data_IF_357734506725
#
_entry.id   IF_357734506725
#
_cell.length_a   1.000
_cell.length_b   1.000
_cell.length_c   1.000
_cell.angle_alpha   90.00
_cell.angle_beta   90.00
_cell.angle_gamma   90.00
#
_symmetry.space_group_name_H-M   'P 1'
#
loop_
_entity.id
_entity.type
_entity.pdbx_description
1 polymer ?
#
# COMPACT_ATOMS: atom_id res chain seq x y z
N UNK A 1 24.48 -0.88 -32.14
CA UNK A 1 23.87 -1.79 -31.25
C UNK A 1 22.96 -2.47 -31.42
N UNK A 2 22.09 -3.54 -31.70
CA UNK A 2 21.16 -3.45 -31.48
C UNK A 2 20.50 -3.62 -29.85
N UNK A 3 19.73 -2.96 -29.43
CA UNK A 3 19.24 -2.97 -28.14
C UNK A 3 18.68 -4.21 -27.80
N UNK A 4 18.59 -4.56 -27.09
CA UNK A 4 18.61 -5.77 -26.26
C UNK A 4 16.86 -5.46 -26.09
N UNK A 5 16.00 -6.46 -26.82
CA UNK A 5 14.40 -6.44 -26.57
C UNK A 5 13.74 -6.48 -24.87
N UNK A 6 12.95 -5.33 -24.40
CA UNK A 6 13.13 -5.17 -22.88
C UNK A 6 12.24 -6.25 -22.04
N UNK A 7 12.80 -7.23 -21.44
CA UNK A 7 12.23 -8.01 -20.84
C UNK A 7 11.15 -8.31 -20.24
N UNK A 8 9.97 -8.72 -20.32
CA UNK A 8 8.60 -8.38 -19.42
C UNK A 8 9.09 -9.02 -18.03
N UNK A 9 8.40 -8.35 -16.81
CA UNK A 9 8.93 -8.62 -15.70
C UNK A 9 7.89 -8.94 -15.10
N UNK A 10 7.96 -10.27 -13.98
CA UNK A 10 6.93 -10.67 -13.54
C UNK A 10 6.79 -9.97 -12.41
N UNK A 11 5.03 -9.60 -11.92
CA UNK A 11 4.50 -8.57 -11.51
C UNK A 11 4.70 -9.10 -9.82
N UNK A 12 4.73 -10.43 -9.71
CA UNK A 12 4.41 -11.04 -8.27
C UNK A 12 5.65 -11.24 -8.05
N UNK A 13 6.17 -10.85 -6.50
CA UNK A 13 7.61 -11.21 -6.09
C UNK A 13 8.03 -12.03 -5.87
N UNK A 14 7.04 -13.15 -5.41
CA UNK A 14 7.49 -14.78 -5.44
C UNK A 14 7.74 -15.49 -6.99
N UNK A 15 7.70 -14.64 -8.09
CA UNK A 15 7.36 -15.29 -9.23
C UNK A 15 8.67 -14.83 -9.90
N UNK A 16 9.22 -13.35 -9.62
CA UNK A 16 10.12 -12.99 -9.59
C UNK A 16 12.08 -13.28 -9.15
N UNK A 17 11.70 -14.13 -7.76
CA UNK A 17 12.52 -14.40 -7.26
C UNK A 17 12.29 -15.47 -6.36
N UNK A 18 13.29 -16.25 -6.23
CA UNK A 18 13.12 -17.19 -4.79
C UNK A 18 13.56 -16.35 -3.24
N UNK A 19 12.73 -16.80 -2.60
CA UNK A 19 13.17 -15.92 -1.39
C UNK A 19 13.09 -17.19 -0.34
N UNK A 20 14.40 -16.83 0.52
CA UNK A 20 14.44 -18.14 1.68
C UNK A 20 14.21 -17.09 2.81
N UNK A 21 13.97 -18.20 4.20
CA UNK A 21 13.18 -17.31 5.16
C UNK A 21 12.32 -16.33 5.36
N UNK A 22 11.43 -16.39 4.19
CA UNK A 22 10.82 -14.48 3.99
C UNK A 22 10.45 -14.20 5.21
N UNK A 23 9.89 -14.53 6.51
CA UNK A 23 9.37 -14.02 7.20
C UNK A 23 10.38 -13.63 8.14
N UNK A 24 11.59 -14.36 8.49
CA UNK A 24 13.02 -14.06 9.10
C UNK A 24 13.12 -12.57 8.38
N UNK A 25 13.21 -12.53 7.34
CA UNK A 25 14.15 -11.39 6.25
C UNK A 25 13.12 -9.79 6.29
N UNK A 26 11.71 -10.24 6.28
CA UNK A 26 10.77 -9.20 6.92
C UNK A 26 10.85 -8.60 8.22
N UNK A 27 11.20 -9.65 8.89
CA UNK A 27 11.83 -8.77 10.74
C UNK A 27 13.00 -8.34 10.50
N UNK A 28 13.82 -8.66 10.36
CA UNK A 28 15.25 -7.62 9.58
C UNK A 28 15.21 -6.36 9.04
N UNK A 29 14.02 -6.70 8.20
CA UNK A 29 13.64 -5.29 7.58
C UNK A 29 12.92 -4.57 8.25
N UNK A 30 12.04 -4.63 9.16
CA UNK A 30 11.38 -3.96 10.16
C UNK A 30 12.44 -3.62 11.15
N UNK A 31 14.00 -4.09 11.83
CA UNK A 31 14.59 -3.47 12.66
C UNK A 31 15.32 -2.82 12.21
N UNK A 32 15.67 -2.67 10.63
CA UNK A 32 16.81 -2.06 9.81
C UNK A 32 16.07 -0.64 9.70
N UNK A 33 14.52 -0.32 9.15
CA UNK A 33 13.46 0.76 8.50
C UNK A 33 13.86 2.05 9.80
N UNK A 34 12.78 2.60 9.76
CA UNK A 34 12.47 3.68 10.96
C UNK A 34 11.33 3.14 11.41
N UNK A 35 11.26 3.14 13.35
CA UNK A 35 10.38 2.75 13.90
C UNK A 35 8.77 2.91 13.40
N UNK A 36 7.89 1.52 13.13
CA UNK A 36 6.72 1.53 13.23
C UNK A 36 5.76 0.19 13.45
N UNK A 37 4.78 0.56 13.62
CA UNK A 37 4.14 -0.99 14.25
C UNK A 37 3.65 -1.51 12.68
N UNK A 38 4.33 -2.78 12.68
CA UNK A 38 3.61 -3.58 11.31
C UNK A 38 2.93 -4.83 11.54
N UNK A 39 1.60 -4.49 11.96
CA UNK A 39 0.64 -5.10 12.75
C UNK A 39 -0.34 -4.43 13.53
N UNK A 40 -1.99 -4.52 13.30
CA UNK A 40 -3.14 -4.23 13.66
C UNK A 40 -3.20 -4.87 15.01
N UNK A 41 -3.88 -3.89 16.15
CA UNK A 41 -3.85 -4.43 17.65
C UNK A 41 -4.93 -5.34 17.38
N UNK A 42 -6.20 -5.06 16.69
CA UNK A 42 -7.27 -6.08 16.35
C UNK A 42 -7.10 -6.64 14.95
N UNK A 43 -6.57 -7.93 14.50
CA UNK A 43 -6.62 -8.20 13.12
C UNK A 43 -7.99 -8.94 12.76
N UNK A 44 -8.47 -8.21 11.43
CA UNK A 44 -9.38 -8.68 10.96
C UNK A 44 -9.74 -10.48 10.79
N UNK A 45 -8.58 -10.47 10.28
CA UNK A 45 -8.18 -12.39 9.69
C UNK A 45 -6.90 -12.68 11.08
N UNK A 46 -6.89 -13.80 10.87
CA UNK A 46 -5.42 -14.73 11.35
C UNK A 46 -4.38 -14.27 10.20
N UNK A 47 -3.72 -13.82 10.88
CA UNK A 47 -2.51 -13.72 9.47
C UNK A 47 -1.26 -14.56 9.55
N UNK A 48 -1.06 -15.25 8.77
CA UNK A 48 0.32 -16.50 8.48
C UNK A 48 1.59 -16.03 9.31
N UNK A 49 1.66 -14.79 8.97
CA UNK A 49 2.72 -13.62 9.95
C UNK A 49 2.28 -12.50 10.69
N UNK A 50 2.40 -13.53 12.45
CA UNK A 50 1.32 -12.10 12.71
C UNK A 50 2.69 -11.40 13.55
N UNK A 51 3.90 -11.14 13.35
CA UNK A 51 4.90 -10.52 13.48
C UNK A 51 4.71 -8.91 12.62
N UNK A 52 4.79 -9.49 11.64
CA UNK A 52 4.67 -8.05 10.42
C UNK A 52 4.21 -8.22 9.22
N UNK A 53 2.69 -8.35 9.32
CA UNK A 53 1.32 -8.75 8.26
C UNK A 53 1.12 -7.42 7.30
N UNK A 54 1.60 -6.22 7.83
CA UNK A 54 1.12 -5.37 7.27
C UNK A 54 2.57 -5.14 6.70
N UNK A 55 3.55 -5.14 6.80
CA UNK A 55 4.74 -5.10 5.79
C UNK A 55 5.04 -5.92 5.57
N UNK A 56 4.73 -7.18 5.28
CA UNK A 56 4.60 -8.37 4.27
C UNK A 56 4.06 -7.73 3.01
N UNK A 57 2.46 -7.67 3.26
CA UNK A 57 1.58 -6.43 2.26
C UNK A 57 2.26 -5.68 1.47
N UNK A 58 2.88 -4.59 2.32
CA UNK A 58 3.10 -3.51 1.81
C UNK A 58 4.56 -3.72 0.60
N UNK A 59 5.49 -4.77 1.14
CA UNK A 59 6.25 -5.37 0.58
C UNK A 59 6.29 -5.61 -1.14
N UNK A 60 5.10 -6.57 -0.47
CA UNK A 60 4.70 -7.16 -1.85
C UNK A 60 3.60 -6.27 -3.12
N UNK A 61 3.32 -5.30 -2.43
CA UNK A 61 2.13 -4.43 -3.22
C UNK A 61 3.32 -3.25 -3.88
N UNK A 62 4.02 -3.13 -3.28
CA UNK A 62 5.18 -1.80 -3.44
C UNK A 62 5.99 -2.57 -4.82
N UNK A 63 6.28 -3.86 -4.44
CA UNK A 63 6.95 -4.50 -6.33
C UNK A 63 6.48 -4.68 -7.08
N UNK A 64 4.76 -5.61 -6.75
CA UNK A 64 3.97 -5.40 -8.18
C UNK A 64 4.00 -4.06 -8.76
N UNK A 65 3.57 -2.87 -7.76
CA UNK A 65 3.53 -1.21 -8.55
C UNK A 65 4.75 -1.17 -9.15
N UNK A 66 5.69 -1.23 -8.97
CA UNK A 66 7.36 -1.18 -9.45
C UNK A 66 7.27 -1.91 -10.58
N UNK A 67 7.15 -3.22 -11.09
CA UNK A 67 7.14 -4.14 -11.79
C UNK A 67 6.12 -3.91 -13.18
N UNK A 68 5.11 -3.40 -12.20
CA UNK A 68 3.78 -2.75 -13.73
C UNK A 68 4.21 -1.64 -14.06
N UNK A 69 5.09 -0.44 -13.91
CA UNK A 69 5.75 0.54 -13.93
C UNK A 69 7.02 0.08 -15.13
N UNK A 70 7.45 -0.44 -14.58
CA UNK A 70 8.88 -1.57 -15.36
C UNK A 70 8.40 -1.79 -16.69
N UNK A 71 7.26 -2.74 -16.56
CA UNK A 71 6.57 -2.94 -17.84
C UNK A 71 5.97 -2.16 -18.81
N UNK A 72 5.44 -0.63 -17.89
CA UNK A 72 4.75 0.15 -19.11
C UNK A 72 5.62 0.93 -19.64
N UNK A 73 6.67 1.56 -18.85
CA UNK A 73 7.68 2.40 -19.25
C UNK A 73 8.19 2.32 -20.39
N UNK A 74 8.24 3.33 -21.70
CA UNK A 74 9.05 3.17 -22.96
C UNK A 74 10.83 2.81 -22.76
N UNK A 75 11.45 2.24 -23.55
CA UNK A 75 12.88 1.62 -23.62
C UNK A 75 13.77 2.92 -23.46
N UNK A 76 13.39 4.22 -23.53
CA UNK A 76 14.15 5.64 -23.26
C UNK A 76 14.53 5.98 -21.92
N UNK A 77 13.63 5.08 -20.88
CA UNK A 77 13.43 5.50 -19.39
C UNK A 77 14.44 5.23 -18.40
N UNK A 78 15.81 4.02 -19.40
CA UNK A 78 16.67 3.71 -18.17
C UNK A 78 17.05 4.48 -16.75
N UNK A 79 16.85 5.79 -16.96
CA UNK A 79 17.12 6.77 -15.80
C UNK A 79 16.26 6.93 -14.42
N UNK A 80 15.07 6.31 -15.41
CA UNK A 80 14.07 5.77 -13.64
C UNK A 80 13.41 4.54 -13.62
N UNK A 81 14.49 3.58 -13.90
CA UNK A 81 14.30 2.08 -13.96
C UNK A 81 13.70 2.06 -12.33
N UNK A 82 12.54 1.89 -12.35
CA UNK A 82 11.62 1.32 -10.58
C UNK A 82 12.45 0.18 -10.15
N UNK A 83 12.87 -0.88 -11.15
CA UNK A 83 13.80 -2.16 -10.79
C UNK A 83 14.91 -1.92 -11.72
N UNK A 84 15.64 -2.01 -10.79
CA UNK A 84 17.49 -2.43 -12.15
C UNK A 84 17.85 -3.71 -11.96
N UNK A 85 18.07 -3.89 -13.06
CA UNK A 85 18.44 -5.62 -13.62
C UNK A 85 19.90 -5.40 -13.84
N UNK A 86 21.05 -6.21 -14.04
CA UNK A 86 22.12 -6.37 -14.54
C UNK A 86 22.78 -7.94 -14.64
N UNK A 87 23.56 -8.16 -15.64
CA UNK A 87 24.22 -9.53 -15.33
C UNK A 87 24.37 -10.14 -14.22
N UNK A 88 24.30 -9.50 -13.18
CA UNK A 88 25.06 -9.74 -12.03
C UNK A 88 24.29 -9.45 -10.77
N UNK A 89 23.00 -8.65 -11.10
CA UNK A 89 22.23 -9.00 -9.79
C UNK A 89 21.05 -8.16 -10.22
N UNK A 90 19.69 -8.16 -9.22
CA UNK A 90 19.00 -6.78 -9.19
C UNK A 90 18.62 -6.26 -7.98
N UNK A 91 18.02 -4.95 -8.14
CA UNK A 91 16.89 -4.15 -7.38
C UNK A 91 16.23 -3.38 -7.35
N UNK A 92 15.61 -3.27 -6.12
CA UNK A 92 14.76 -2.14 -6.07
C UNK A 92 14.70 -1.27 -4.74
N UNK A 93 14.42 -0.42 -4.20
CA UNK A 93 14.03 0.73 -3.41
C UNK A 93 12.91 0.11 -2.67
N UNK A 94 12.56 0.06 -1.37
CA UNK A 94 11.38 -0.42 -0.40
C UNK A 94 10.91 0.30 -0.51
N UNK A 95 10.62 1.64 -0.56
CA UNK A 95 9.83 2.49 -0.12
C UNK A 95 10.37 3.23 1.26
N UNK A 96 11.15 2.33 2.34
CA UNK A 96 11.75 2.47 3.43
C UNK A 96 12.96 2.84 3.35
N UNK A 97 12.67 3.87 4.93
CA UNK A 97 14.35 4.08 4.91
C UNK A 97 14.94 3.70 6.21
N UNK A 98 16.48 3.66 6.68
CA UNK A 98 16.55 3.47 7.84
C UNK A 98 16.65 4.29 8.96
N UNK A 99 17.04 4.08 9.89
CA UNK A 99 17.22 5.07 11.01
C UNK A 99 17.76 5.99 10.72
N UNK A 100 19.02 6.26 9.81
CA UNK A 100 19.71 7.14 9.50
C UNK A 100 19.32 7.80 8.02
N UNK A 101 17.89 7.47 7.94
CA UNK A 101 17.42 8.01 6.55
C UNK A 101 18.02 7.80 5.16
N UNK A 102 18.70 6.64 5.50
CA UNK A 102 19.42 5.95 4.14
C UNK A 102 17.88 5.33 3.58
N UNK A 103 18.03 5.68 2.51
CA UNK A 103 16.91 4.38 1.45
C UNK A 103 17.41 3.17 1.64
N UNK A 104 16.80 1.90 1.67
CA UNK A 104 16.52 0.38 1.87
C UNK A 104 16.40 -0.10 0.61
N UNK A 105 17.16 -0.85 0.14
CA UNK A 105 17.52 -1.23 -1.41
C UNK A 105 16.98 -3.23 -0.96
N UNK A 106 16.02 -4.11 -1.43
CA UNK A 106 16.04 -5.57 -1.42
C UNK A 106 16.77 -5.94 -3.19
N UNK A 107 18.08 -6.43 -2.35
CA UNK A 107 19.08 -6.83 -3.73
C UNK A 107 18.88 -8.39 -3.84
N UNK A 108 19.01 -8.44 -5.22
CA UNK A 108 18.64 -10.00 -5.43
C UNK A 108 20.34 -10.56 -6.27
N UNK A 109 20.49 -11.85 -6.19
CA UNK A 109 21.48 -12.23 -7.17
C UNK A 109 21.14 -13.59 -8.46
N UNK A 110 21.68 -13.47 -9.40
CA UNK A 110 21.28 -14.39 -10.07
C UNK A 110 20.95 -15.77 -9.68
N UNK A 111 20.21 -16.87 -9.61
CA UNK A 111 19.80 -17.58 -9.00
C UNK A 111 20.44 -19.03 -9.70
N UNK A 112 21.13 -19.38 -9.26
CA UNK A 112 21.99 -20.62 -9.67
C UNK A 112 21.48 -21.85 -9.58
N UNK A 113 20.73 -22.40 -8.38
CA UNK A 113 20.11 -23.67 -8.14
C UNK A 113 18.78 -23.87 -8.97
N UNK A 114 18.98 -24.76 -10.05
CA UNK A 114 18.17 -25.21 -10.98
C UNK A 114 16.82 -25.52 -9.63
N UNK A 115 16.05 -25.51 -8.55
CA UNK A 115 15.33 -25.75 -7.86
C UNK A 115 13.66 -25.15 -7.89
N UNK A 116 14.14 -23.81 -8.18
CA UNK A 116 12.94 -23.02 -9.38
C UNK A 116 13.33 -22.21 -10.15
N UNK A 117 12.08 -22.42 -10.91
CA UNK A 117 12.26 -21.37 -12.85
C UNK A 117 12.64 -20.03 -12.30
N UNK A 118 12.64 -19.53 -11.03
CA UNK A 118 12.62 -17.86 -11.13
C UNK A 118 14.35 -17.43 -11.38
N UNK A 119 14.06 -16.27 -12.08
CA UNK A 119 15.58 -16.01 -12.49
C UNK A 119 16.72 -15.48 -11.61
N UNK A 120 15.57 -14.88 -10.23
CA UNK A 120 16.28 -14.10 -9.50
C UNK A 120 15.96 -14.84 -8.27
N UNK A 121 17.45 -14.53 -7.48
CA UNK A 121 17.44 -15.34 -5.60
C UNK A 121 17.94 -14.15 -4.65
N UNK A 122 16.88 -13.84 -3.85
CA UNK A 122 17.21 -12.80 -2.29
C UNK A 122 18.48 -12.72 -2.02
N UNK A 123 18.99 -11.89 -1.87
CA UNK A 123 20.13 -12.16 -0.88
C UNK A 123 20.20 -11.70 0.26
N UNK A 124 19.60 -10.10 0.22
CA UNK A 124 19.74 -9.24 1.21
C UNK A 124 18.71 -7.91 0.84
N UNK A 125 18.78 -7.30 2.55
CA UNK A 125 18.25 -6.11 2.06
C UNK A 125 19.54 -4.92 3.02
N UNK A 126 19.89 -3.91 2.07
CA UNK A 126 20.43 -3.01 2.49
C UNK A 126 20.49 -1.86 2.20
N UNK A 127 21.18 -1.00 2.49
CA UNK A 127 21.45 0.97 2.47
C UNK A 127 21.72 0.78 1.43
N UNK A 128 21.09 2.38 0.75
CA UNK A 128 21.95 2.69 -0.54
C UNK A 128 23.43 2.62 -0.95
N UNK A 129 24.31 3.06 0.30
CA UNK A 129 25.70 2.70 0.18
C UNK A 129 26.64 1.37 0.46
N UNK A 130 25.49 0.37 0.44
CA UNK A 130 25.88 -0.92 0.20
C UNK A 130 26.98 -1.20 -1.07
N UNK A 131 28.09 -2.34 -0.22
CA UNK A 131 28.89 -2.33 -1.58
C UNK A 131 28.46 -3.53 -2.33
N UNK A 132 27.27 -4.51 -2.12
CA UNK A 132 26.34 -4.98 -2.60
C UNK A 132 25.90 -4.91 -4.12
N UNK A 133 25.21 -2.99 -4.00
CA UNK A 133 24.98 -2.25 -4.29
C UNK A 133 25.69 -1.71 -5.63
N UNK A 134 26.91 -1.84 -5.71
CA UNK A 134 28.03 -1.54 -6.52
C UNK A 134 27.78 -1.69 -8.00
N UNK A 135 27.46 -2.64 -8.15
CA UNK A 135 26.99 -2.95 -10.12
C UNK A 135 25.77 -2.75 -10.35
N UNK A 136 24.68 -1.96 -9.45
CA UNK A 136 23.68 -2.26 -9.83
C UNK A 136 23.10 -0.37 -9.77
N UNK A 137 24.28 0.31 -10.48
CA UNK A 137 24.53 1.55 -10.56
C UNK A 137 23.50 2.44 -12.25
N UNK A 138 22.67 2.96 -11.69
CA UNK A 138 22.42 3.54 -11.10
C UNK A 138 21.20 3.41 -10.47
N UNK A 139 21.39 3.92 -9.02
CA UNK A 139 20.18 3.03 -8.02
C UNK A 139 18.71 3.69 -8.44
N UNK A 140 17.74 2.89 -8.50
CA UNK A 140 16.32 2.70 -8.64
C UNK A 140 15.66 3.59 -7.49
N UNK A 141 14.90 4.71 -8.25
CA UNK A 141 14.38 5.84 -7.07
C UNK A 141 13.69 5.32 -6.00
N UNK A 142 13.59 6.31 -5.00
CA UNK A 142 11.90 5.78 -4.46
C UNK A 142 10.62 6.16 -4.91
N UNK A 143 10.18 4.39 -4.73
CA UNK A 143 8.65 4.92 -5.40
C UNK A 143 7.51 6.09 -5.17
N UNK A 144 7.76 6.96 -6.46
CA UNK A 144 6.44 8.00 -6.21
C UNK A 144 5.46 7.56 -7.27
N UNK A 145 4.64 7.33 -5.84
CA UNK A 145 3.14 6.90 -6.10
C UNK A 145 2.67 8.15 -6.41
N UNK A 146 3.06 9.35 -5.96
CA UNK A 146 2.45 10.85 -6.38
C UNK A 146 2.75 11.49 -7.38
N UNK A 147 2.57 11.52 -8.17
CA UNK A 147 3.75 12.65 -8.86
C UNK A 147 3.05 14.00 -9.55
N UNK A 148 2.08 14.29 -8.70
CA UNK A 148 1.42 15.65 -8.53
C UNK A 148 0.44 15.77 -6.81
N UNK A 149 1.50 15.83 -6.34
CA UNK A 149 0.39 16.33 -5.52
C UNK A 149 -0.44 17.55 -4.63
N UNK A 150 -0.43 18.26 -5.77
CA UNK A 150 -0.62 19.67 -5.79
C UNK A 150 -1.84 19.71 -6.14
N UNK A 151 -2.52 19.05 -7.33
CA UNK A 151 -3.64 18.62 -8.07
C UNK A 151 -4.76 17.89 -7.87
N UNK A 152 -4.73 17.32 -6.68
CA UNK A 152 -4.80 15.98 -6.06
C UNK A 152 -5.39 16.25 -4.53
N UNK A 153 -5.62 17.52 -4.00
CA UNK A 153 -5.71 17.83 -2.16
C UNK A 153 -7.05 17.39 -2.57
N UNK A 154 -7.87 17.03 -1.12
CA UNK A 154 -9.04 16.97 -0.97
C UNK A 154 -9.75 18.15 -1.13
N UNK A 155 -10.60 18.17 -1.62
CA UNK A 155 -12.07 19.52 -1.65
C UNK A 155 -12.80 19.61 -0.89
N UNK A 156 -13.26 19.90 0.69
CA UNK A 156 -14.40 19.19 1.17
C UNK A 156 -15.70 20.24 1.26
N UNK A 157 -16.15 20.81 0.67
CA UNK A 157 -16.62 21.54 -0.25
C UNK A 157 -17.21 20.29 -1.99
N UNK A 158 -17.12 19.87 -2.03
CA UNK A 158 -17.19 18.79 -3.48
C UNK A 158 -18.47 18.02 -2.94
N UNK A 159 -19.62 18.08 -3.73
CA UNK A 159 -20.58 16.70 -3.25
C UNK A 159 -20.00 15.28 -3.83
N UNK A 160 -20.14 14.26 -2.68
CA UNK A 160 -20.40 13.07 -2.68
C UNK A 160 -21.36 13.01 -3.48
N UNK A 161 -21.37 11.68 -4.47
CA UNK A 161 -22.41 11.19 -5.04
C UNK A 161 -22.35 9.80 -4.61
N UNK A 162 -22.94 9.07 -4.24
CA UNK A 162 -23.11 7.39 -3.36
C UNK A 162 -24.58 6.63 -3.99
N UNK A 163 -24.45 5.49 -5.15
CA UNK A 163 -25.58 4.66 -4.55
C UNK A 163 -25.40 3.88 -3.99
N UNK A 164 -25.71 4.17 -2.31
CA UNK A 164 -25.68 3.27 -1.54
C UNK A 164 -26.49 1.66 -1.72
N UNK A 165 -27.85 1.65 -2.51
CA UNK A 165 -28.07 0.32 -2.73
C UNK A 165 -27.33 -0.53 -3.90
N UNK A 166 -26.54 0.08 -4.83
CA UNK A 166 -25.79 -0.11 -5.70
C UNK A 166 -24.35 -1.16 -5.13
N UNK A 167 -24.13 -0.34 -4.23
CA UNK A 167 -22.78 -0.62 -3.63
C UNK A 167 -23.28 -2.03 -2.17
N UNK A 168 -24.51 -1.75 -2.03
CA UNK A 168 -24.81 -3.05 -0.99
C UNK A 168 -25.69 -4.51 -1.43
N UNK A 169 -25.40 -4.17 -2.76
CA UNK A 169 -26.04 -5.65 -3.59
C UNK A 169 -24.37 -5.88 -4.01
N UNK A 170 -23.34 -5.48 -3.76
CA UNK A 170 -22.14 -6.42 -4.12
C UNK A 170 -21.89 -7.37 -2.64
N UNK A 171 -22.17 -8.41 -3.07
CA UNK A 171 -21.63 -9.31 -1.37
C UNK A 171 -20.27 -9.05 -0.82
N UNK A 172 -19.51 -8.54 -1.48
CA UNK A 172 -17.75 -8.38 -0.79
C UNK A 172 -18.32 -7.13 0.27
N UNK A 173 -19.03 -6.20 -0.41
CA UNK A 173 -19.03 -4.87 0.14
C UNK A 173 -20.26 -5.21 1.80
N UNK A 174 -21.04 -5.92 1.19
CA UNK A 174 -21.94 -6.39 2.46
C UNK A 174 -21.26 -7.27 3.50
N UNK A 175 -20.31 -8.22 3.01
CA UNK A 175 -19.50 -8.94 4.18
C UNK A 175 -18.93 -8.08 5.19
N UNK A 176 -18.12 -6.88 4.26
CA UNK A 176 -17.27 -5.71 5.09
C UNK A 176 -18.13 -5.15 6.38
N UNK A 177 -19.18 -4.77 6.09
CA UNK A 177 -20.49 -4.76 7.23
C UNK A 177 -19.95 -5.23 8.89
N UNK A 178 -20.29 -4.34 10.09
CA UNK A 178 -20.38 -5.15 10.71
C UNK A 178 -21.89 -6.34 10.94
N UNK A 179 -21.89 -7.25 11.08
CA UNK A 179 -22.58 -8.62 10.98
C UNK A 179 -23.85 -8.12 11.79
N UNK A 180 -23.79 -7.24 12.57
CA UNK A 180 -25.12 -6.75 13.47
C UNK A 180 -25.59 -5.85 12.64
N UNK A 181 -25.01 -4.87 11.70
CA UNK A 181 -26.09 -4.56 10.64
C UNK A 181 -26.50 -4.36 9.46
N UNK A 182 -25.89 -5.78 8.92
CA UNK A 182 -26.33 -6.98 7.57
C UNK A 182 -27.69 -6.81 7.24
N UNK A 183 -28.26 -7.15 8.34
CA UNK A 183 -29.93 -7.86 8.20
C UNK A 183 -30.47 -6.23 8.49
N UNK A 184 -30.12 -5.11 8.55
CA UNK A 184 -30.90 -4.00 8.65
C UNK A 184 -31.61 -3.69 7.90
N UNK A 185 -32.67 -3.38 7.90
CA UNK A 185 -33.71 -3.26 6.51
C UNK A 185 -33.32 -2.50 5.82
N UNK A 186 -32.99 -0.82 7.07
CA UNK A 186 -32.97 0.43 6.20
C UNK A 186 -31.21 0.56 6.21
N UNK A 187 -30.46 -0.65 5.96
CA UNK A 187 -29.12 -0.11 5.65
C UNK A 187 -28.64 0.68 4.70
N UNK A 188 -29.43 0.70 3.12
CA UNK A 188 -28.67 1.87 2.28
C UNK A 188 -29.00 3.33 3.12
N UNK A 189 -30.19 3.57 3.72
CA UNK A 189 -30.40 4.88 4.70
C UNK A 189 -29.27 5.44 5.71
N UNK A 190 -28.88 4.23 6.29
CA UNK A 190 -28.00 4.32 7.23
C UNK A 190 -26.96 4.55 6.53
N UNK A 191 -26.35 4.05 5.87
CA UNK A 191 -25.20 4.32 4.99
C UNK A 191 -25.35 5.60 4.17
N UNK A 192 -26.34 5.91 3.54
CA UNK A 192 -26.40 7.47 3.03
C UNK A 192 -26.22 8.72 3.68
N UNK A 193 -26.86 8.75 5.62
CA UNK A 193 -26.63 9.34 6.10
C UNK A 193 -25.54 9.10 7.02
N UNK A 194 -24.42 8.32 7.23
CA UNK A 194 -23.19 7.99 7.53
C UNK A 194 -21.92 8.75 6.02
N UNK A 195 -22.58 8.63 4.99
CA UNK A 195 -21.65 9.26 4.36
C UNK A 195 -22.12 10.94 4.18
N UNK A 196 -22.87 11.11 4.55
CA UNK A 196 -23.38 12.54 4.97
C UNK A 196 -22.80 13.32 6.29
N UNK A 197 -22.56 12.21 7.12
CA UNK A 197 -21.72 12.56 8.59
C UNK A 197 -20.49 12.77 8.16
N UNK A 198 -20.29 11.87 7.44
CA UNK A 198 -18.69 11.53 6.88
C UNK A 198 -17.79 13.14 5.95
N UNK A 199 -18.41 13.78 5.34
CA UNK A 199 -18.83 14.77 4.35
C UNK A 199 -18.58 15.90 5.50
N UNK A 200 -19.45 16.14 6.43
CA UNK A 200 -19.47 17.26 7.42
C UNK A 200 -18.70 17.10 8.28
N UNK A 201 -17.96 16.16 9.01
CA UNK A 201 -16.62 15.82 9.64
C UNK A 201 -15.30 16.50 8.67
N UNK A 202 -15.06 15.95 7.25
CA UNK A 202 -14.24 16.27 6.66
C UNK A 202 -14.26 17.54 6.50
N UNK A 203 -15.64 18.45 6.40
CA UNK A 203 -15.80 20.07 6.07
C UNK A 203 -14.43 20.32 7.66
N UNK A 204 -15.61 20.05 8.26
CA UNK A 204 -14.65 20.77 9.97
C UNK A 204 -13.14 20.53 10.34
N UNK A 205 -12.64 18.83 9.46
CA UNK A 205 -11.90 18.48 10.14
C UNK A 205 -11.36 17.81 8.62
N UNK A 206 -10.07 18.55 7.68
CA UNK A 206 -9.75 17.70 6.67
C UNK A 206 -9.09 16.69 6.72
N UNK A 207 -8.17 16.61 7.49
CA UNK A 207 -7.00 15.83 8.17
C UNK A 207 -8.04 14.66 8.41
N UNK A 208 -9.26 13.88 8.42
CA UNK A 208 -9.98 12.71 8.88
C UNK A 208 -9.57 11.94 7.50
N UNK A 209 -9.86 12.33 6.21
CA UNK A 209 -9.86 12.07 4.88
C UNK A 209 -8.01 11.46 4.57
N UNK A 210 -8.35 10.38 4.26
CA UNK A 210 -6.77 9.76 3.73
C UNK A 210 -6.78 9.28 2.60
N UNK A 211 -5.44 9.90 1.82
CA UNK A 211 -5.31 9.42 0.42
C UNK A 211 -4.92 7.93 0.32
N UNK A 212 -5.56 7.35 -1.19
CA UNK A 212 -4.76 5.78 -1.12
C UNK A 212 -4.84 5.64 -2.98
N UNK A 213 -4.01 4.84 -3.24
CA UNK A 213 -3.46 4.37 -4.43
C UNK A 213 -4.19 3.67 -5.06
N UNK A 214 -4.94 2.77 -5.70
CA UNK A 214 -6.04 1.82 -6.26
C UNK A 214 -5.69 2.05 -7.79
N UNK A 215 -5.55 0.82 -8.24
CA UNK A 215 -5.62 0.63 -9.52
C UNK A 215 -5.13 1.88 -10.87
N UNK A 216 -3.63 2.16 -10.29
CA UNK A 216 -3.18 3.76 -10.98
C UNK A 216 -3.61 4.84 -10.85
N UNK A 217 -5.10 4.98 -9.93
CA UNK A 217 -5.25 6.11 -10.11
C UNK A 217 -5.26 6.30 -8.26
N UNK A 218 -5.41 7.75 -8.01
CA UNK A 218 -5.04 8.33 -6.56
C UNK A 218 -7.09 8.86 -6.71
N UNK A 219 -7.06 8.10 -5.22
CA UNK A 219 -8.69 8.68 -4.63
C UNK A 219 -8.46 8.39 -3.13
N UNK A 220 -9.36 8.73 -2.40
CA UNK A 220 -9.59 9.29 -0.84
C UNK A 220 -10.52 8.21 -0.30
N UNK A 221 -10.01 8.34 0.89
CA UNK A 221 -10.42 6.97 1.80
C UNK A 221 -11.38 7.95 3.44
N UNK A 222 -12.73 7.80 2.99
CA UNK A 222 -13.49 8.75 3.62
C UNK A 222 -14.22 7.95 5.37
N UNK A 223 -13.71 7.86 6.34
CA UNK A 223 -14.57 7.17 7.48
C UNK A 223 -15.76 7.32 7.73
N UNK A 224 -16.20 5.84 8.01
CA UNK A 224 -17.45 5.89 7.97
C UNK A 224 -18.07 5.05 9.37
N UNK A 225 -19.25 6.06 9.97
CA UNK A 225 -19.72 5.54 11.39
C UNK A 225 -21.01 5.14 11.56
N UNK A 226 -21.02 3.66 11.46
CA UNK A 226 -22.70 3.26 11.52
C UNK A 226 -23.17 3.10 12.22
N UNK A 227 -22.62 2.27 13.66
CA UNK A 227 -22.65 1.60 14.74
C UNK A 227 -22.03 2.75 15.87
N UNK A 228 -21.71 3.61 15.92
CA UNK A 228 -20.94 4.38 16.48
C UNK A 228 -20.53 5.95 16.34
N UNK A 229 -19.87 6.70 17.07
CA UNK A 229 -19.32 8.02 16.73
C UNK A 229 -17.33 7.26 17.21
N UNK A 230 -16.94 6.75 17.99
CA UNK A 230 -15.93 6.26 18.93
C UNK A 230 -14.49 5.78 17.34
N UNK A 231 -15.41 4.32 16.61
CA UNK A 231 -14.02 3.93 16.14
C UNK A 231 -15.10 3.78 14.57
N UNK A 232 -14.59 4.07 13.27
CA UNK A 232 -14.81 3.69 12.22
C UNK A 232 -15.13 2.32 11.81
N UNK A 233 -16.13 2.00 11.34
CA UNK A 233 -16.35 0.75 11.08
C UNK A 233 -16.50 0.15 9.83
N UNK A 234 -16.51 1.68 8.84
CA UNK A 234 -15.78 1.32 7.24
C UNK A 234 -15.26 2.17 7.13
N UNK A 235 -14.76 2.32 5.51
CA UNK A 235 -13.84 3.48 5.25
C UNK A 235 -14.59 3.70 3.68
N UNK A 236 -15.18 4.99 2.91
CA UNK A 236 -15.96 4.55 1.89
C UNK A 236 -14.50 5.13 0.91
N UNK A 237 -14.40 4.65 -0.30
CA UNK A 237 -13.20 4.95 -1.27
C UNK A 237 -14.35 5.81 -2.12
N UNK A 238 -13.35 6.73 -2.13
CA UNK A 238 -14.00 8.56 -3.07
C UNK A 238 -13.06 8.40 -4.59
N UNK A 239 -13.03 8.29 -5.51
CA UNK A 239 -12.77 8.38 -6.75
C UNK A 239 -13.21 9.84 -7.14
N UNK A 240 -11.99 10.98 -7.95
CA UNK A 240 -12.17 12.12 -8.27
C UNK A 240 -13.15 11.98 -9.45
N UNK A 241 -13.90 13.13 -9.01
CA UNK A 241 -15.08 13.53 -10.76
C UNK A 241 -14.61 15.18 -10.79
N UNK A 242 -15.49 15.38 -12.28
CA UNK A 242 -15.04 16.59 -12.36
C UNK A 242 -15.90 17.76 -11.18
N UNK A 243 -15.48 18.56 -9.93
CA UNK A 243 -15.84 18.56 -9.21
C UNK A 243 -17.01 18.20 -8.19
N UNK A 244 -17.11 16.91 -8.46
CA UNK A 244 -17.56 16.35 -7.51
C UNK A 244 -16.73 14.45 -7.27
N UNK A 245 -17.24 13.98 -5.76
CA UNK A 245 -16.92 12.45 -5.74
C UNK A 245 -17.35 11.37 -6.11
N UNK A 246 -17.38 10.42 -6.30
CA UNK A 246 -17.63 9.02 -6.68
C UNK A 246 -17.18 8.11 -5.49
N UNK A 247 -18.02 8.10 -4.28
CA UNK A 247 -17.85 6.87 -3.72
C UNK A 247 -18.22 5.62 -4.45
N UNK A 248 -17.10 4.70 -4.30
CA UNK A 248 -17.28 3.67 -5.51
C UNK A 248 -17.38 2.58 -4.14
N UNK A 249 -16.65 2.24 -3.46
CA UNK A 249 -17.09 0.63 -2.52
C UNK A 249 -16.72 1.27 -0.87
N UNK A 250 -16.63 0.33 0.23
CA UNK A 250 -16.41 0.54 1.01
C UNK A 250 -15.73 -0.98 1.33
N UNK A 251 -14.67 -0.54 2.30
CA UNK A 251 -13.55 -0.83 2.84
C UNK A 251 -13.54 -1.11 4.17
N UNK A 252 -12.97 -2.34 5.05
CA UNK A 252 -12.81 -1.89 6.21
C UNK A 252 -11.54 -1.48 6.54
N UNK A 253 -11.52 -1.06 7.60
CA UNK A 253 -10.64 0.10 8.04
C UNK A 253 -8.99 -0.20 8.26
N UNK A 254 -8.95 -1.42 8.50
CA UNK A 254 -7.22 -2.12 7.91
C UNK A 254 -7.00 -2.47 6.34
N UNK A 255 -8.09 -2.76 5.34
CA UNK A 255 -7.81 -2.87 4.00
C UNK A 255 -7.93 -1.54 3.48
N UNK A 256 -8.11 0.20 4.06
CA UNK A 256 -8.01 1.11 4.05
C UNK A 256 -6.82 1.78 4.51
N UNK A 257 -6.41 1.20 5.99
CA UNK A 257 -5.10 1.64 6.19
C UNK A 257 -3.61 1.06 5.40
N UNK A 258 -3.74 -0.64 4.64
CA UNK A 258 -3.05 -0.85 4.10
C UNK A 258 -2.91 -0.90 2.35
N UNK A 259 -4.00 0.27 1.95
CA UNK A 259 -3.94 0.98 0.80
C UNK A 259 -3.25 2.01 0.62
N UNK A 260 -3.42 3.19 1.83
CA UNK A 260 -3.19 4.12 2.16
C UNK A 260 -1.60 4.13 2.11
N UNK A 261 -1.48 3.11 3.54
CA UNK A 261 0.01 3.22 3.57
C UNK A 261 1.02 2.54 2.55
N UNK A 262 0.69 2.48 1.02
CA UNK A 262 1.17 2.24 -0.14
C UNK A 262 2.21 3.33 -0.57
N UNK A 263 1.54 4.76 -0.18
CA UNK A 263 1.56 6.39 -0.43
C UNK A 263 2.77 7.12 0.76
N UNK A 264 2.05 6.49 2.37
CA UNK A 264 2.74 7.18 3.18
C UNK A 264 1.70 6.37 4.02
N UNK A 265 2.78 6.47 5.48
CA UNK A 265 2.48 6.22 6.91
C UNK A 265 1.17 7.20 7.00
N UNK A 266 -0.17 6.67 7.42
CA UNK A 266 -1.21 7.26 7.52
C UNK A 266 -1.10 8.04 8.67
N UNK A 267 -1.64 9.17 8.35
CA UNK A 267 -1.70 10.40 9.58
C UNK A 267 -3.16 10.35 10.25
N UNK A 268 -4.18 10.13 9.27
CA UNK A 268 -5.53 10.46 10.15
C UNK A 268 -5.57 9.74 11.18
N UNK A 269 -5.95 10.08 12.25
CA UNK A 269 -6.36 9.77 13.43
C UNK A 269 -7.18 8.21 13.47
N UNK A 270 -8.17 7.79 13.09
CA UNK A 270 -9.04 6.91 12.87
C UNK A 270 -8.17 5.57 12.31
N UNK A 271 -7.58 5.75 11.35
CA UNK A 271 -6.29 4.81 11.16
C UNK A 271 -5.17 4.44 12.11
N UNK A 272 -4.78 5.59 12.42
CA UNK A 272 -3.56 5.19 13.48
C UNK A 272 -4.29 4.50 15.09
N UNK A 273 -5.56 4.81 15.14
CA UNK A 273 -5.64 3.89 16.45
C UNK A 273 -5.91 2.11 16.29
N UNK A 274 -6.11 1.97 14.93
CA UNK A 274 -5.97 0.60 14.28
C UNK A 274 -4.53 -0.41 14.73
N UNK A 275 -3.49 0.85 15.34
CA UNK A 275 -2.66 -0.15 15.27
C UNK A 275 -2.04 -0.45 16.76
N UNK A 276 -1.03 -1.30 16.71
CA UNK A 276 -0.28 -1.73 17.62
C UNK A 276 0.67 -1.10 18.14
N UNK A 277 0.57 -1.17 19.56
CA UNK A 277 1.77 -0.28 19.61
C UNK A 277 3.24 -0.86 19.47
N UNK A 278 4.00 0.38 18.75
CA UNK A 278 5.67 -0.20 18.71
C UNK A 278 6.31 -1.08 19.94
N UNK A 279 6.97 -2.56 19.68
CA UNK A 279 7.23 -3.05 20.69
C UNK A 279 8.65 -2.17 20.66
N UNK A 280 8.62 -1.49 21.32
CA UNK A 280 9.73 -0.69 22.53
C UNK A 280 10.68 -1.78 22.83
N UNK A 281 11.60 -2.27 21.92
CA UNK A 281 13.10 -3.09 23.21
C UNK A 281 13.54 -1.77 22.90
N UNK A 282 13.79 -1.08 24.00
CA UNK A 282 14.46 -0.11 24.33
C UNK A 282 15.67 -0.77 24.76
N UNK A 283 17.10 0.12 23.98
CA UNK A 283 18.05 -0.33 24.18
C UNK A 283 18.76 -1.27 25.02
#
# INVERSE_FOLDING_TARGET
>A
MQGAAKQYMETELFEFAFWPDFFAQLDRLAEMALPEAWRFREPDYAPRNDRTPILERYLKDVFRLLAIRYNQAEETWAEEAAIMTCGRGACFHTGLFSRTYKGIYAYFIPNRKDVSMRKWHFKDFCEENSPLLKYTVPLPQRPQLIMNARSEAFHPGWPIRVNARHILEDAENLSRIPQALQSFGNLPLLLDAAVELGRRQALAEPGIIAPQFYHGRMQFLMPLYLSGRSKADLAMALSIGDGYYIGETCLTPQMAYLNARLLARPTAGWLKDLMALPSTKIP
#
